data_IF_437290255797
#
_entry.id   IF_437290255797
#
_cell.length_a   1.000
_cell.length_b   1.000
_cell.length_c   1.000
_cell.angle_alpha   90.00
_cell.angle_beta   90.00
_cell.angle_gamma   90.00
#
_symmetry.space_group_name_H-M   'P 1'
#
loop_
_entity.id
_entity.type
_entity.pdbx_description
1 polymer ?
#
# COMPACT_ATOMS: atom_id res chain seq x y z
N UNK A 1 4.47 16.78 -19.31
CA UNK A 1 5.24 16.56 -20.59
C UNK A 1 6.40 15.28 -20.24
N UNK A 2 6.16 14.34 -21.70
CA UNK A 2 6.60 13.00 -21.66
C UNK A 2 7.97 12.60 -20.91
N UNK A 3 8.05 12.06 -19.65
CA UNK A 3 9.20 10.94 -19.63
C UNK A 3 9.50 10.09 -20.84
N UNK A 4 10.41 10.05 -21.52
CA UNK A 4 10.60 9.48 -22.66
C UNK A 4 10.32 8.18 -22.85
N UNK A 5 10.18 7.41 -23.15
CA UNK A 5 9.97 5.40 -22.93
C UNK A 5 11.75 5.67 -23.27
N UNK A 6 11.86 4.63 -22.74
CA UNK A 6 13.80 4.02 -23.13
C UNK A 6 13.91 4.10 -24.43
N UNK A 7 14.10 4.65 -25.29
CA UNK A 7 14.77 4.72 -26.96
C UNK A 7 15.10 3.36 -27.30
N UNK A 8 14.54 2.46 -27.13
CA UNK A 8 14.56 0.96 -27.87
C UNK A 8 15.07 1.40 -29.19
N UNK A 9 16.45 0.87 -29.18
CA UNK A 9 17.27 1.55 -30.65
C UNK A 9 17.40 -0.33 -30.84
N UNK A 10 16.68 -0.72 -32.25
CA UNK A 10 17.11 -2.41 -31.71
C UNK A 10 18.11 -2.91 -32.79
N UNK A 11 18.89 -1.76 -33.57
CA UNK A 11 20.28 -1.84 -34.31
C UNK A 11 21.39 -1.95 -33.26
N UNK A 12 21.52 -1.47 -32.20
CA UNK A 12 22.33 -1.33 -30.74
C UNK A 12 22.31 -2.49 -30.51
N UNK A 13 20.79 -2.89 -29.92
CA UNK A 13 20.15 -4.15 -29.41
C UNK A 13 20.82 -5.01 -29.89
N UNK A 14 21.11 -5.74 -31.05
CA UNK A 14 21.43 -6.89 -32.33
C UNK A 14 23.25 -6.25 -31.93
N UNK A 15 23.56 -5.29 -32.12
CA UNK A 15 25.12 -5.49 -32.15
C UNK A 15 25.26 -5.35 -30.22
N UNK A 16 25.28 -5.15 -29.80
CA UNK A 16 25.65 -5.40 -28.44
C UNK A 16 25.02 -6.95 -27.66
N UNK A 17 23.68 -7.70 -27.89
CA UNK A 17 23.56 -9.09 -27.86
C UNK A 17 24.94 -10.07 -28.48
N UNK A 18 25.51 -9.33 -29.95
CA UNK A 18 26.58 -10.62 -30.62
C UNK A 18 27.65 -9.99 -29.57
N UNK A 19 27.92 -8.48 -28.57
CA UNK A 19 28.90 -8.19 -27.89
C UNK A 19 28.73 -9.18 -27.14
N UNK A 20 27.48 -9.12 -26.50
CA UNK A 20 27.59 -9.99 -25.21
C UNK A 20 27.76 -11.98 -25.33
N UNK A 21 27.40 -11.81 -26.23
CA UNK A 21 27.66 -13.47 -26.96
C UNK A 21 29.42 -13.67 -27.18
N UNK A 22 30.31 -12.85 -27.39
CA UNK A 22 31.29 -12.70 -27.65
C UNK A 22 32.50 -12.80 -26.41
N UNK A 23 31.96 -11.79 -25.33
CA UNK A 23 32.20 -12.13 -23.76
C UNK A 23 32.19 -13.22 -22.98
N UNK A 24 31.27 -14.45 -23.58
CA UNK A 24 31.04 -16.12 -23.14
C UNK A 24 32.09 -16.77 -23.57
N UNK A 25 33.16 -16.77 -23.92
CA UNK A 25 34.47 -17.20 -24.57
C UNK A 25 36.10 -16.65 -23.88
N UNK A 26 35.84 -15.58 -22.87
CA UNK A 26 37.33 -15.42 -22.68
C UNK A 26 37.22 -15.52 -20.95
N UNK A 27 37.34 -16.87 -20.19
CA UNK A 27 39.03 -16.56 -20.01
C UNK A 27 40.33 -16.11 -20.79
N UNK A 28 41.07 -15.42 -19.45
CA UNK A 28 42.08 -14.42 -20.53
C UNK A 28 43.19 -15.14 -19.55
N UNK A 29 44.03 -15.27 -20.60
CA UNK A 29 45.09 -14.44 -21.87
C UNK A 29 44.89 -15.09 -22.83
N UNK A 30 45.59 -14.06 -23.92
CA UNK A 30 47.04 -14.31 -25.02
C UNK A 30 45.67 -14.88 -26.17
N UNK A 31 44.50 -14.90 -26.93
CA UNK A 31 43.85 -14.38 -27.60
C UNK A 31 43.26 -13.55 -28.38
N UNK A 32 43.31 -12.30 -28.20
CA UNK A 32 42.81 -10.69 -28.26
C UNK A 32 42.90 -10.35 -29.78
N UNK A 33 44.57 -10.83 -30.20
CA UNK A 33 45.00 -10.29 -30.64
C UNK A 33 43.94 -10.68 -32.38
N UNK A 34 44.06 -12.37 -32.39
CA UNK A 34 43.76 -12.89 -33.67
C UNK A 34 41.84 -12.74 -33.88
N UNK A 35 41.89 -12.34 -32.59
CA UNK A 35 39.96 -12.17 -32.67
C UNK A 35 39.42 -10.79 -33.28
N UNK A 36 40.63 -9.86 -32.99
CA UNK A 36 40.29 -8.15 -33.85
C UNK A 36 40.76 -8.12 -34.81
N UNK A 37 41.44 -8.86 -35.43
CA UNK A 37 41.90 -9.28 -36.96
C UNK A 37 40.82 -9.71 -37.36
N UNK A 38 40.08 -10.69 -37.49
CA UNK A 38 38.93 -11.00 -38.07
C UNK A 38 37.44 -10.19 -37.88
N UNK A 39 37.88 -9.46 -36.38
CA UNK A 39 36.64 -8.78 -36.40
C UNK A 39 36.24 -7.12 -37.54
N UNK A 40 37.39 -6.54 -37.92
CA UNK A 40 38.09 -5.22 -38.53
C UNK A 40 37.80 -5.55 -40.59
N UNK A 41 37.38 -7.24 -40.44
CA UNK A 41 37.52 -7.69 -41.81
C UNK A 41 36.29 -7.58 -42.36
N UNK A 42 35.21 -8.08 -41.00
CA UNK A 42 34.15 -7.69 -41.35
C UNK A 42 32.56 -7.17 -41.19
N UNK A 43 33.41 -6.07 -40.31
CA UNK A 43 32.30 -5.06 -40.35
C UNK A 43 32.80 -3.59 -40.58
N UNK A 44 32.20 -3.60 -41.73
CA UNK A 44 32.78 -2.02 -42.75
C UNK A 44 32.22 -0.58 -41.97
N UNK A 45 32.64 -0.71 -40.63
CA UNK A 45 31.91 0.11 -39.68
C UNK A 45 33.06 0.66 -38.85
N UNK A 46 33.90 1.61 -39.53
CA UNK A 46 35.45 2.08 -39.04
C UNK A 46 34.96 3.09 -37.91
N UNK A 47 34.23 3.35 -37.04
CA UNK A 47 33.55 4.29 -36.12
C UNK A 47 33.63 3.20 -34.76
N UNK A 48 33.84 2.01 -34.35
CA UNK A 48 33.96 1.28 -33.35
C UNK A 48 35.40 1.06 -32.62
N UNK A 49 36.39 0.67 -33.76
CA UNK A 49 37.81 0.49 -33.38
C UNK A 49 38.58 1.99 -32.12
N UNK A 50 37.86 3.06 -32.48
CA UNK A 50 38.64 3.66 -32.03
C UNK A 50 37.86 4.40 -30.42
N UNK A 51 37.30 3.48 -30.23
CA UNK A 51 36.72 3.38 -28.43
C UNK A 51 37.59 2.43 -27.60
N UNK A 52 38.73 2.71 -26.89
CA UNK A 52 39.15 2.35 -25.98
C UNK A 52 37.97 1.39 -24.93
N UNK A 53 37.80 0.32 -24.91
CA UNK A 53 36.43 -0.17 -24.49
C UNK A 53 37.31 -0.36 -23.19
N UNK A 54 37.04 0.74 -22.19
CA UNK A 54 37.57 0.48 -20.79
C UNK A 54 36.06 0.31 -20.38
N UNK A 55 36.30 -0.79 -18.88
CA UNK A 55 34.85 -1.48 -18.43
C UNK A 55 33.60 0.66 -17.88
N UNK A 56 34.84 1.57 -18.02
CA UNK A 56 33.98 3.16 -18.56
C UNK A 56 32.73 3.56 -19.15
N UNK A 57 33.39 3.14 -20.67
CA UNK A 57 32.78 3.28 -21.43
C UNK A 57 31.72 1.67 -21.67
N UNK A 58 31.84 0.48 -21.32
CA UNK A 58 31.35 -0.74 -21.52
C UNK A 58 29.84 -0.19 -20.39
N UNK A 59 29.69 -0.05 -19.88
CA UNK A 59 28.88 0.05 -18.56
C UNK A 59 27.73 0.58 -18.94
N UNK A 60 28.30 2.17 -19.29
CA UNK A 60 26.32 3.24 -19.69
C UNK A 60 26.12 2.47 -21.52
N UNK A 61 26.41 1.60 -22.12
CA UNK A 61 26.50 0.79 -23.16
C UNK A 61 25.59 -0.47 -23.23
N UNK A 62 25.73 -0.96 -22.29
CA UNK A 62 25.02 -2.12 -21.59
C UNK A 62 23.99 -1.86 -20.74
N UNK A 63 23.97 -0.75 -19.86
CA UNK A 63 22.54 -0.17 -19.09
C UNK A 63 21.89 -0.03 -20.52
N UNK A 64 22.50 0.82 -21.29
CA UNK A 64 21.06 1.77 -22.40
C UNK A 64 20.38 0.77 -23.28
N UNK A 65 21.50 -0.54 -23.51
CA UNK A 65 20.77 -1.72 -24.15
C UNK A 65 19.76 -2.90 -23.30
N UNK A 66 19.80 -2.56 -21.70
CA UNK A 66 19.43 -3.47 -20.97
C UNK A 66 19.03 -2.94 -19.68
N UNK A 67 18.06 -1.90 -19.62
CA UNK A 67 17.54 -1.16 -18.57
C UNK A 67 16.73 -2.07 -17.67
N UNK A 68 16.41 -3.20 -17.80
CA UNK A 68 15.23 -4.19 -16.76
C UNK A 68 16.39 -5.52 -16.70
N UNK A 69 17.73 -5.28 -16.55
CA UNK A 69 18.54 -5.85 -16.16
C UNK A 69 18.97 -5.87 -14.59
N UNK A 70 18.93 -4.68 -14.31
CA UNK A 70 19.37 -3.90 -13.20
C UNK A 70 19.02 -5.40 -11.56
N UNK A 71 20.06 -5.32 -10.89
CA UNK A 71 19.57 -6.50 -9.94
C UNK A 71 20.24 -5.84 -8.65
N UNK A 72 19.51 -5.82 -7.67
CA UNK A 72 19.78 -5.49 -6.24
C UNK A 72 19.88 -6.20 -5.26
N UNK A 73 21.09 -6.42 -4.49
CA UNK A 73 21.22 -7.12 -3.12
C UNK A 73 20.18 -7.00 -1.84
N UNK A 74 19.26 -7.80 -1.72
CA UNK A 74 18.26 -8.19 -0.87
C UNK A 74 19.09 -8.33 0.63
N UNK A 75 20.06 -9.06 0.57
CA UNK A 75 20.92 -9.17 1.76
C UNK A 75 22.33 -9.66 1.53
N UNK A 76 23.55 -9.77 2.38
CA UNK A 76 24.54 -9.85 2.26
C UNK A 76 25.22 -11.22 1.82
N UNK A 77 24.27 -11.91 1.49
CA UNK A 77 23.60 -13.44 1.34
C UNK A 77 24.33 -13.72 0.11
N UNK A 78 24.02 -13.19 -0.82
CA UNK A 78 24.20 -13.23 -3.01
C UNK A 78 23.03 -13.06 -3.37
N UNK A 79 22.02 -12.92 -2.50
CA UNK A 79 20.44 -12.82 -3.02
C UNK A 79 20.37 -11.73 -3.49
N UNK A 80 20.07 -11.62 -4.80
CA UNK A 80 19.26 -10.29 -5.66
C UNK A 80 18.39 -9.97 -6.32
N UNK A 81 17.87 -9.21 -6.49
CA UNK A 81 16.52 -8.84 -6.63
C UNK A 81 16.37 -8.15 -7.87
N UNK A 82 16.05 -8.51 -9.27
CA UNK A 82 15.68 -8.27 -10.39
C UNK A 82 15.06 -6.99 -10.29
N UNK A 83 14.63 -5.79 -11.21
CA UNK A 83 14.26 -4.87 -11.75
C UNK A 83 12.50 -5.06 -11.88
N UNK A 84 11.96 -6.49 -12.75
CA UNK A 84 10.95 -6.97 -12.62
C UNK A 84 10.18 -7.84 -11.42
N UNK A 85 11.44 -7.98 -9.87
CA UNK A 85 10.34 -8.32 -8.62
C UNK A 85 11.02 -9.63 -8.80
N UNK A 86 11.61 -10.56 -9.40
CA UNK A 86 12.32 -11.72 -9.78
C UNK A 86 13.21 -11.72 -8.82
N UNK A 87 13.47 -12.72 -7.99
CA UNK A 87 14.75 -13.21 -7.13
C UNK A 87 15.41 -13.79 -7.98
N UNK A 88 17.39 -13.44 -8.20
CA UNK A 88 18.36 -14.14 -8.30
C UNK A 88 19.08 -14.40 -7.52
N UNK A 89 20.03 -15.80 -7.73
CA UNK A 89 20.95 -15.88 -6.79
C UNK A 89 22.03 -15.77 -7.48
N UNK A 90 23.15 -15.31 -7.00
CA UNK A 90 24.49 -14.96 -7.32
C UNK A 90 25.37 -16.14 -6.80
N UNK A 91 26.36 -17.01 -7.29
CA UNK A 91 27.45 -17.75 -6.79
C UNK A 91 28.25 -16.83 -5.93
N UNK A 92 28.45 -17.54 -4.57
CA UNK A 92 29.26 -17.21 -3.62
C UNK A 92 30.50 -16.92 -3.89
N UNK A 93 31.38 -17.47 -4.70
CA UNK A 93 33.02 -17.50 -5.11
C UNK A 93 32.60 -15.76 -5.84
N UNK A 94 31.80 -15.38 -6.73
CA UNK A 94 32.13 -13.91 -7.12
C UNK A 94 32.49 -13.10 -7.23
N UNK A 95 33.43 -12.32 -7.78
CA UNK A 95 33.88 -11.25 -7.20
C UNK A 95 33.02 -10.31 -7.02
N UNK A 96 32.25 -9.87 -8.09
CA UNK A 96 30.53 -8.94 -8.16
C UNK A 96 29.80 -9.52 -6.41
N UNK A 97 30.07 -10.55 -5.75
CA UNK A 97 28.88 -10.55 -4.84
C UNK A 97 29.16 -9.61 -3.96
N UNK A 98 30.14 -8.61 -3.58
CA UNK A 98 30.37 -7.79 -2.33
C UNK A 98 29.38 -5.98 -2.90
N UNK A 99 29.33 -6.55 -4.10
CA UNK A 99 28.46 -5.18 -4.89
C UNK A 99 27.50 -5.19 -4.58
N UNK A 100 26.38 -4.22 -4.28
CA UNK A 100 25.01 -3.83 -3.51
C UNK A 100 24.31 -4.29 -5.03
N UNK A 101 25.10 -3.42 -6.13
CA UNK A 101 23.98 -3.59 -7.52
C UNK A 101 24.90 -3.63 -8.76
N UNK A 102 24.19 -4.57 -9.30
CA UNK A 102 24.57 -5.87 -10.17
C UNK A 102 23.92 -4.77 -11.78
N UNK A 103 24.19 -5.18 -12.99
CA UNK A 103 23.57 -5.29 -14.37
C UNK A 103 23.66 -6.63 -14.82
N UNK A 104 22.94 -7.53 -14.93
CA UNK A 104 23.20 -8.40 -15.36
C UNK A 104 22.59 -8.58 -16.63
N UNK A 105 24.27 -9.67 -16.88
CA UNK A 105 24.22 -9.97 -18.72
C UNK A 105 23.56 -11.48 -19.24
N UNK A 106 23.96 -12.10 -18.19
CA UNK A 106 23.12 -13.66 -18.22
C UNK A 106 22.93 -14.10 -17.04
N UNK A 107 21.62 -14.58 -17.11
CA UNK A 107 20.56 -15.38 -16.06
C UNK A 107 20.46 -16.69 -16.60
N UNK A 108 20.54 -17.94 -15.84
CA UNK A 108 20.08 -19.16 -16.33
C UNK A 108 18.55 -19.07 -15.72
N UNK A 109 17.62 -19.95 -15.89
CA UNK A 109 16.34 -20.14 -15.32
C UNK A 109 16.08 -21.51 -15.05
N UNK A 110 16.17 -22.47 -13.39
CA UNK A 110 15.83 -23.54 -13.41
C UNK A 110 14.39 -23.43 -13.91
N UNK A 111 13.95 -24.84 -14.35
CA UNK A 111 12.80 -25.47 -14.65
C UNK A 111 11.30 -24.91 -13.16
N UNK A 112 11.75 -25.20 -12.25
CA UNK A 112 11.68 -24.50 -10.58
C UNK A 112 12.60 -24.15 -10.09
N UNK A 113 12.56 -23.14 -9.19
CA UNK A 113 13.48 -22.38 -8.66
C UNK A 113 13.67 -21.03 -8.59
N UNK A 114 14.67 -19.94 -7.72
CA UNK A 114 15.27 -19.16 -7.92
C UNK A 114 16.19 -19.10 -9.47
N UNK A 115 16.10 -17.79 -10.13
CA UNK A 115 16.89 -17.74 -11.19
C UNK A 115 18.19 -17.13 -10.83
N UNK A 116 19.56 -17.93 -11.79
CA UNK A 116 21.07 -18.00 -11.46
C UNK A 116 21.44 -16.44 -11.98
N UNK A 117 22.50 -16.36 -11.55
CA UNK A 117 22.80 -15.26 -12.24
C UNK A 117 24.68 -15.85 -13.04
N UNK A 118 24.46 -15.78 -14.03
CA UNK A 118 25.96 -16.29 -14.81
C UNK A 118 26.66 -15.83 -14.62
N UNK A 119 26.88 -14.26 -15.17
CA UNK A 119 27.56 -12.77 -15.40
C UNK A 119 26.88 -11.62 -15.25
N UNK A 120 27.47 -10.83 -14.57
CA UNK A 120 26.96 -9.16 -13.95
C UNK A 120 28.23 -8.75 -14.04
N UNK A 121 28.23 -7.29 -14.35
CA UNK A 121 28.98 -6.20 -13.87
C UNK A 121 28.63 -5.58 -12.53
N UNK A 122 29.32 -4.90 -11.80
CA UNK A 122 28.96 -4.27 -10.63
C UNK A 122 28.71 -2.90 -11.27
N UNK A 123 27.55 -1.99 -10.89
CA UNK A 123 27.29 -0.89 -10.99
C UNK A 123 27.92 0.06 -9.47
N UNK A 124 28.72 1.01 -10.07
CA UNK A 124 29.52 1.61 -8.67
C UNK A 124 28.54 2.84 -8.15
N UNK A 125 28.84 3.45 -7.33
CA UNK A 125 28.25 4.47 -6.52
C UNK A 125 27.92 5.67 -7.49
N UNK A 126 28.37 6.29 -8.14
CA UNK A 126 28.45 7.45 -9.06
C UNK A 126 26.95 6.97 -10.07
N UNK A 127 26.85 5.79 -10.46
CA UNK A 127 25.75 5.34 -10.88
C UNK A 127 24.45 5.68 -10.57
N UNK A 128 24.62 4.98 -9.11
CA UNK A 128 23.29 5.35 -8.26
C UNK A 128 22.85 6.51 -7.90
N UNK A 129 23.93 7.63 -7.77
CA UNK A 129 23.72 8.85 -7.38
C UNK A 129 22.94 8.89 -8.72
N UNK A 130 23.20 9.07 -10.07
CA UNK A 130 22.57 9.33 -11.18
C UNK A 130 21.41 9.38 -11.35
N UNK A 131 21.03 7.70 -11.10
CA UNK A 131 19.89 7.22 -11.11
C UNK A 131 18.67 7.83 -10.02
N UNK A 132 19.50 8.15 -8.76
CA UNK A 132 18.79 9.18 -7.89
C UNK A 132 18.41 10.13 -7.88
N UNK A 133 19.36 11.16 -8.79
CA UNK A 133 18.78 12.24 -9.26
C UNK A 133 17.99 12.29 -10.65
N UNK A 134 17.88 11.30 -11.43
CA UNK A 134 16.84 11.27 -12.36
C UNK A 134 15.80 10.46 -12.40
N UNK A 135 15.43 9.58 -11.23
CA UNK A 135 14.42 9.42 -10.58
C UNK A 135 13.31 10.19 -9.76
N UNK A 136 11.95 10.40 -10.07
CA UNK A 136 11.38 11.06 -9.39
C UNK A 136 10.74 10.42 -8.01
N UNK A 137 10.66 11.49 -6.98
CA UNK A 137 10.01 11.08 -5.71
C UNK A 137 8.76 10.56 -5.88
N UNK A 138 8.09 9.22 -5.21
CA UNK A 138 7.15 8.92 -5.08
C UNK A 138 6.52 8.62 -3.58
N UNK A 139 5.56 9.72 -3.48
CA UNK A 139 4.97 9.78 -1.54
C UNK A 139 3.88 8.30 -1.61
N UNK A 140 4.72 7.62 -0.61
CA UNK A 140 3.40 6.54 -0.29
C UNK A 140 2.98 6.94 1.24
N UNK A 141 2.54 6.02 1.87
CA UNK A 141 1.89 6.26 3.32
C UNK A 141 1.42 4.61 3.38
N UNK A 142 2.03 4.36 5.08
CA UNK A 142 1.36 3.45 5.51
C UNK A 142 0.98 3.36 6.84
N UNK A 143 0.53 2.18 7.24
CA UNK A 143 -0.19 2.25 8.99
C UNK A 143 1.08 1.16 9.66
N UNK A 144 1.86 1.94 10.50
CA UNK A 144 2.63 1.53 11.50
C UNK A 144 1.98 0.96 12.64
N UNK A 145 1.96 -0.71 12.65
CA UNK A 145 0.98 -1.49 13.92
C UNK A 145 1.91 -1.28 14.91
N UNK A 146 3.13 -0.76 15.22
CA UNK A 146 4.09 -1.06 16.34
C UNK A 146 3.82 0.81 17.03
N UNK A 147 3.66 1.50 16.14
CA UNK A 147 3.51 2.86 16.77
C UNK A 147 1.81 3.17 16.96
N UNK A 148 1.25 2.12 16.37
CA UNK A 148 -0.24 2.73 16.06
C UNK A 148 -0.77 4.16 14.95
N UNK A 149 0.39 4.68 14.05
CA UNK A 149 -0.03 5.61 13.37
C UNK A 149 0.38 5.18 12.06
N UNK A 150 -0.41 5.97 11.11
CA UNK A 150 0.06 6.73 10.16
C UNK A 150 1.35 7.46 9.62
N UNK A 151 2.17 6.60 9.16
CA UNK A 151 3.46 7.42 8.80
C UNK A 151 3.41 7.13 6.87
N UNK A 152 4.27 8.59 6.49
CA UNK A 152 4.60 8.70 5.35
C UNK A 152 6.19 8.67 4.90
N UNK A 153 6.06 8.03 3.38
CA UNK A 153 7.38 8.08 3.42
C UNK A 153 7.72 8.15 1.75
N UNK A 154 8.90 9.05 1.41
CA UNK A 154 9.29 9.14 -0.30
C UNK A 154 10.23 7.89 -0.66
N UNK A 155 9.76 7.42 -1.69
CA UNK A 155 10.61 6.54 -2.00
C UNK A 155 11.03 7.09 -3.60
N UNK A 156 12.47 6.47 -3.99
CA UNK A 156 12.68 6.67 -5.21
C UNK A 156 12.72 5.03 -5.67
N UNK A 157 12.32 4.57 -6.50
CA UNK A 157 11.92 3.41 -7.50
C UNK A 157 12.82 3.18 -8.83
N UNK A 158 13.13 2.15 -9.43
CA UNK A 158 13.59 1.98 -10.87
C UNK A 158 12.72 0.68 -10.71
N UNK A 159 11.89 0.64 -11.43
CA UNK A 159 10.68 -0.42 -11.24
C UNK A 159 10.11 -1.15 -9.46
N UNK A 160 10.94 -2.58 -9.42
CA UNK A 160 10.88 -2.81 -7.75
C UNK A 160 11.75 -2.92 -7.40
N UNK A 161 13.01 -1.79 -7.52
CA UNK A 161 13.95 -1.81 -7.01
C UNK A 161 13.74 -0.34 -6.19
N UNK A 162 13.90 -0.69 -4.79
CA UNK A 162 14.18 1.03 -3.86
C UNK A 162 15.74 1.23 -4.18
N UNK A 163 15.58 3.00 -4.83
CA UNK A 163 16.84 3.29 -4.88
C UNK A 163 17.67 4.30 -3.46
N UNK A 164 16.27 4.84 -2.89
CA UNK A 164 16.58 6.17 -1.65
C UNK A 164 15.26 5.72 -1.03
N UNK A 165 14.84 5.68 0.60
CA UNK A 165 13.56 6.25 1.01
C UNK A 165 14.28 7.22 2.08
N UNK A 166 13.15 7.97 2.28
CA UNK A 166 13.03 9.09 3.22
C UNK A 166 11.57 9.41 3.92
N UNK A 167 11.48 9.32 5.31
CA UNK A 167 10.66 9.92 5.87
C UNK A 167 9.83 11.19 5.36
N UNK A 168 8.72 11.75 5.49
CA UNK A 168 7.53 12.69 4.95
C UNK A 168 6.84 12.88 5.13
N UNK A 169 5.80 13.97 5.46
CA UNK A 169 4.96 14.07 6.04
C UNK A 169 3.79 13.60 5.25
N UNK A 170 3.26 13.09 5.98
CA UNK A 170 1.85 12.11 5.37
C UNK A 170 0.76 12.77 4.60
N UNK A 171 0.28 12.67 3.41
CA UNK A 171 -0.79 13.55 2.86
C UNK A 171 -2.13 12.96 3.32
N UNK A 172 -2.74 14.19 3.55
CA UNK A 172 -3.98 14.00 4.33
C UNK A 172 -4.97 13.22 3.48
N UNK A 173 -5.36 13.51 1.86
CA UNK A 173 -5.89 12.49 1.18
C UNK A 173 -5.58 10.96 1.29
N UNK A 174 -4.64 10.97 1.24
CA UNK A 174 -4.60 9.37 1.07
C UNK A 174 -4.01 8.95 2.52
N UNK A 175 -3.95 9.59 3.68
CA UNK A 175 -4.12 9.10 5.26
C UNK A 175 -5.50 8.79 5.53
N UNK A 176 -6.55 8.81 4.70
CA UNK A 176 -8.05 9.06 5.11
C UNK A 176 -8.44 7.16 4.14
N UNK A 177 -7.70 7.29 3.33
CA UNK A 177 -8.14 5.70 2.73
C UNK A 177 -6.99 4.82 3.88
N UNK A 178 -6.28 4.97 3.74
CA UNK A 178 -5.05 4.42 4.83
C UNK A 178 -5.85 4.02 6.17
N UNK A 179 -6.54 4.74 6.82
CA UNK A 179 -7.48 4.84 7.86
C UNK A 179 -8.28 4.00 8.02
N UNK A 180 -9.05 3.82 6.44
CA UNK A 180 -10.49 3.47 6.24
C UNK A 180 -10.27 1.91 6.05
N UNK A 181 -8.55 1.19 5.46
CA UNK A 181 -8.13 0.21 5.81
C UNK A 181 -8.27 -0.23 6.90
N UNK A 182 -7.44 0.19 8.20
CA UNK A 182 -6.93 -0.02 9.00
C UNK A 182 -8.54 -0.11 9.69
N UNK A 183 -9.28 0.66 9.54
CA UNK A 183 -10.56 0.52 10.20
C UNK A 183 -11.64 -0.89 9.77
N UNK A 184 -11.42 -1.04 8.64
CA UNK A 184 -12.08 -2.27 8.40
C UNK A 184 -11.76 -3.52 8.83
N UNK A 185 -10.24 -3.70 8.98
CA UNK A 185 -9.69 -4.66 10.01
C UNK A 185 -9.40 -4.59 11.30
N UNK A 186 -9.10 -3.38 12.04
CA UNK A 186 -9.45 -3.32 13.37
C UNK A 186 -10.45 -2.37 13.85
N UNK A 187 -11.49 -1.75 13.39
CA UNK A 187 -12.13 -0.87 13.81
C UNK A 187 -12.71 -0.84 15.20
N UNK A 188 -13.40 -2.56 15.12
CA UNK A 188 -13.91 -2.71 16.61
C UNK A 188 -13.04 -2.75 17.87
N UNK A 189 -11.95 -2.81 17.53
CA UNK A 189 -11.40 -2.36 18.60
C UNK A 189 -10.61 -0.51 18.63
N UNK A 190 -10.53 -0.30 17.36
CA UNK A 190 -9.43 1.14 17.12
C UNK A 190 -10.73 2.28 17.06
N UNK A 191 -11.81 2.44 17.27
CA UNK A 191 -13.23 2.84 17.09
C UNK A 191 -13.56 3.13 18.43
N UNK A 192 -14.16 4.55 18.71
CA UNK A 192 -15.20 4.20 20.52
C UNK A 192 -16.55 4.12 20.31
N UNK A 193 -16.68 2.38 20.43
CA UNK A 193 -18.22 2.56 20.43
C UNK A 193 -18.68 2.49 21.40
N UNK A 194 -19.08 4.04 22.15
CA UNK A 194 -19.49 4.18 23.13
C UNK A 194 -20.77 3.81 23.63
N UNK A 195 -21.71 3.94 24.52
CA UNK A 195 -22.73 3.56 24.89
C UNK A 195 -23.66 4.19 24.44
N UNK A 196 -23.27 5.78 23.74
CA UNK A 196 -24.52 6.50 23.48
C UNK A 196 -24.45 6.01 21.98
N UNK A 197 -23.60 5.93 21.16
CA UNK A 197 -23.11 4.85 19.81
C UNK A 197 -24.26 3.54 19.88
N UNK A 198 -24.08 2.60 20.66
CA UNK A 198 -24.56 1.21 20.84
C UNK A 198 -26.46 1.88 20.94
N UNK A 199 -26.59 2.40 21.55
CA UNK A 199 -27.46 3.32 21.81
C UNK A 199 -28.70 3.28 20.35
N UNK A 200 -27.83 4.21 19.82
CA UNK A 200 -28.43 5.28 18.76
C UNK A 200 -28.58 4.19 17.72
N UNK A 201 -27.71 3.13 17.35
CA UNK A 201 -27.54 2.01 16.62
C UNK A 201 -28.82 0.97 16.67
N UNK A 202 -28.85 0.30 17.98
CA UNK A 202 -29.60 0.11 18.80
C UNK A 202 -31.39 0.27 18.49
N UNK A 203 -31.64 1.54 18.76
CA UNK A 203 -32.59 2.28 18.54
C UNK A 203 -33.15 1.89 16.43
N UNK A 204 -32.07 2.31 15.79
CA UNK A 204 -31.89 2.00 14.58
C UNK A 204 -32.30 0.97 13.95
N UNK A 205 -31.46 -0.22 14.46
CA UNK A 205 -31.81 -1.49 14.38
C UNK A 205 -33.50 -1.75 14.81
N UNK A 206 -33.94 -1.24 15.55
CA UNK A 206 -35.31 -1.83 16.19
C UNK A 206 -36.40 -1.17 15.06
N UNK A 207 -35.98 -0.06 14.73
CA UNK A 207 -37.09 0.85 13.55
C UNK A 207 -36.68 0.23 12.54
N UNK A 208 -36.03 0.20 11.84
CA UNK A 208 -35.57 -1.27 10.84
C UNK A 208 -36.31 -2.29 10.63
N UNK A 209 -36.08 -2.64 11.97
CA UNK A 209 -36.73 -4.55 12.03
C UNK A 209 -38.31 -4.37 12.17
N UNK A 210 -38.65 -3.30 12.49
CA UNK A 210 -40.25 -3.23 12.75
C UNK A 210 -41.41 -2.77 11.46
N UNK A 211 -40.50 -1.63 10.81
CA UNK A 211 -40.73 -0.64 9.84
C UNK A 211 -40.47 -1.21 8.60
N UNK A 212 -39.01 -1.65 8.87
CA UNK A 212 -38.25 -1.49 7.39
C UNK A 212 -37.67 -0.28 6.67
N UNK A 213 -38.32 -0.29 5.09
CA UNK A 213 -38.02 0.92 4.31
C UNK A 213 -38.90 1.93 5.01
N UNK A 214 -38.23 3.08 5.00
CA UNK A 214 -37.21 3.79 4.24
C UNK A 214 -36.15 3.96 5.18
N UNK A 215 -36.02 3.07 6.20
CA UNK A 215 -35.21 3.25 7.55
C UNK A 215 -33.57 2.45 7.04
N UNK A 216 -32.36 2.60 7.31
CA UNK A 216 -31.62 2.60 6.60
C UNK A 216 -31.11 1.22 7.39
N UNK A 217 -30.46 -0.40 6.74
CA UNK A 217 -30.09 -1.24 7.47
C UNK A 217 -28.11 -1.02 8.19
N UNK A 218 -28.31 -0.25 9.16
CA UNK A 218 -27.04 -0.36 10.11
C UNK A 218 -27.05 -0.76 11.26
N UNK A 219 -25.35 -2.12 10.77
CA UNK A 219 -24.83 -2.62 11.45
C UNK A 219 -23.23 -2.52 12.00
N UNK A 220 -22.62 -2.21 12.67
CA UNK A 220 -21.20 -2.48 13.24
C UNK A 220 -20.85 -2.78 12.34
N UNK A 221 -20.81 -3.86 11.90
CA UNK A 221 -20.33 -4.62 10.46
C UNK A 221 -20.64 -3.88 9.43
N UNK A 222 -21.93 -3.55 8.61
CA UNK A 222 -21.77 -2.81 7.80
C UNK A 222 -21.29 -1.32 7.87
N UNK A 223 -20.68 -1.11 8.83
CA UNK A 223 -20.10 0.60 8.87
C UNK A 223 -18.05 -0.33 8.71
N UNK A 224 -18.39 -1.40 9.39
CA UNK A 224 -16.85 -1.53 9.67
C UNK A 224 -16.61 -1.68 7.49
N UNK A 225 -17.11 -2.61 6.91
CA UNK A 225 -17.18 -2.65 5.45
C UNK A 225 -17.18 -1.73 4.64
N UNK A 226 -17.85 -0.33 5.00
CA UNK A 226 -17.32 0.82 4.06
C UNK A 226 -17.27 2.16 5.20
N UNK A 227 -16.04 2.20 5.47
CA UNK A 227 -15.68 3.31 6.43
C UNK A 227 -15.43 4.52 5.34
N UNK A 228 -15.52 4.32 4.10
CA UNK A 228 -15.29 5.63 2.78
C UNK A 228 -16.69 6.28 3.30
N UNK A 229 -17.51 5.49 3.28
CA UNK A 229 -18.94 6.25 3.02
C UNK A 229 -19.85 7.26 4.20
N UNK A 230 -18.87 6.98 5.53
CA UNK A 230 -19.49 7.56 6.54
C UNK A 230 -18.39 7.92 7.29
N UNK A 231 -17.39 7.64 7.69
CA UNK A 231 -16.56 8.08 8.45
C UNK A 231 -15.53 8.96 7.84
N UNK A 232 -14.54 8.69 6.18
CA UNK A 232 -13.83 9.09 5.58
C UNK A 232 -13.97 11.03 5.91
N UNK A 233 -15.27 11.55 5.75
CA UNK A 233 -15.22 13.13 5.52
C UNK A 233 -14.98 13.16 6.85
N UNK A 234 -14.89 12.71 8.22
CA UNK A 234 -14.61 13.01 9.38
C UNK A 234 -13.07 12.89 9.98
N UNK A 235 -12.45 11.85 8.76
CA UNK A 235 -11.26 11.27 9.59
C UNK A 235 -9.65 12.66 9.00
N UNK A 236 -10.22 14.11 8.66
CA UNK A 236 -9.75 15.38 8.15
C UNK A 236 -8.71 14.97 9.93
N UNK A 237 -7.22 15.34 9.93
CA UNK A 237 -6.04 15.54 10.92
C UNK A 237 -6.40 14.53 12.01
N UNK A 238 -6.91 13.12 11.67
CA UNK A 238 -6.59 12.10 12.55
C UNK A 238 -5.24 11.76 11.73
N UNK A 239 -4.39 11.11 12.92
CA UNK A 239 -3.39 9.45 11.63
C UNK A 239 -2.83 9.36 13.22
N UNK A 240 -3.38 9.28 14.17
CA UNK A 240 -2.83 7.78 15.26
C UNK A 240 -4.18 7.25 15.81
N UNK A 241 -3.89 5.76 16.47
CA UNK A 241 -4.76 5.13 16.85
C UNK A 241 -5.51 5.98 18.16
N UNK A 242 -4.99 6.49 18.93
CA UNK A 242 -5.03 7.26 19.94
C UNK A 242 -6.64 8.26 19.64
N UNK A 243 -6.08 8.87 18.65
CA UNK A 243 -7.42 10.01 18.23
C UNK A 243 -8.53 9.21 17.35
N UNK A 244 -8.06 8.02 16.41
CA UNK A 244 -9.60 7.33 16.70
C UNK A 244 -10.54 6.59 18.03
N UNK A 245 -9.81 6.22 18.82
CA UNK A 245 -10.19 6.08 19.82
C UNK A 245 -11.01 7.20 20.77
N UNK A 246 -10.33 8.06 20.49
CA UNK A 246 -11.12 9.35 21.29
C UNK A 246 -12.32 10.18 20.50
N UNK A 247 -12.13 9.43 19.31
CA UNK A 247 -13.17 10.08 18.27
C UNK A 247 -14.53 10.00 18.36
N UNK A 248 -15.72 10.89 18.82
CA UNK A 248 -16.88 10.96 18.66
C UNK A 248 -17.39 9.89 17.38
N UNK A 249 -17.72 8.80 17.15
CA UNK A 249 -18.58 8.49 16.21
C UNK A 249 -19.82 8.93 15.78
N UNK A 250 -20.92 9.45 16.89
CA UNK A 250 -21.94 9.56 16.78
C UNK A 250 -22.97 10.49 15.89
N UNK A 251 -21.79 12.08 15.94
CA UNK A 251 -22.63 12.46 15.02
C UNK A 251 -22.39 11.93 13.32
N UNK A 252 -21.02 11.34 13.24
CA UNK A 252 -21.11 11.28 11.63
C UNK A 252 -21.73 9.61 11.44
N UNK A 253 -22.24 9.11 12.49
CA UNK A 253 -23.63 8.23 12.41
C UNK A 253 -24.91 8.78 12.21
N UNK A 254 -25.37 10.16 12.62
CA UNK A 254 -26.31 10.71 12.84
C UNK A 254 -26.92 11.14 11.30
N UNK A 255 -25.43 11.84 10.46
CA UNK A 255 -25.30 12.06 9.15
C UNK A 255 -26.25 11.26 8.30
N UNK A 256 -26.00 9.98 9.16
CA UNK A 256 -26.78 9.17 7.58
C UNK A 256 -28.07 9.03 7.43
N UNK A 257 -28.50 9.86 8.35
CA UNK A 257 -30.30 9.82 8.47
C UNK A 257 -30.59 11.36 8.23
N UNK A 258 -31.43 11.70 7.21
CA UNK A 258 -31.69 12.98 7.04
C UNK A 258 -32.09 13.72 8.37
N UNK A 259 -32.94 15.20 8.79
CA UNK A 259 -33.72 16.00 9.93
C UNK A 259 -34.76 15.16 10.21
N UNK A 260 -35.41 14.77 9.30
CA UNK A 260 -37.01 14.09 9.57
C UNK A 260 -36.73 13.38 10.29
N UNK A 261 -35.97 11.90 9.45
CA UNK A 261 -35.28 10.79 10.17
C UNK A 261 -35.18 10.60 11.22
N UNK A 262 -34.12 11.82 12.16
CA UNK A 262 -33.58 11.82 13.27
C UNK A 262 -34.78 12.11 14.33
N UNK A 263 -35.28 13.09 14.25
CA UNK A 263 -36.66 13.48 14.63
C UNK A 263 -37.80 12.36 14.87
N UNK A 264 -38.34 11.06 13.20
CA UNK A 264 -39.20 10.40 13.63
C UNK A 264 -38.47 9.57 14.44
N UNK A 265 -37.16 8.79 14.25
CA UNK A 265 -35.98 7.83 15.31
C UNK A 265 -36.87 8.23 16.78
N UNK A 266 -36.49 9.70 17.31
CA UNK A 266 -37.07 9.84 18.61
C UNK A 266 -38.47 9.72 18.90
N UNK A 267 -39.22 9.97 18.04
CA UNK A 267 -40.59 9.52 18.27
C UNK A 267 -40.80 8.17 18.41
N UNK A 268 -40.57 6.94 17.67
CA UNK A 268 -40.59 5.95 17.39
C UNK A 268 -39.44 4.90 18.70
N UNK A 269 -38.46 5.80 18.49
CA UNK A 269 -37.85 4.75 19.72
C UNK A 269 -37.06 6.03 20.40
N UNK A 270 -37.77 6.67 20.97
CA UNK A 270 -37.79 7.73 22.13
C UNK A 270 -36.65 6.74 23.13
N UNK A 271 -35.38 7.98 23.44
CA UNK A 271 -34.49 7.14 24.39
C UNK A 271 -34.86 7.19 26.02
N UNK A 272 -35.67 7.85 26.41
CA UNK A 272 -36.88 7.97 27.37
C UNK A 272 -37.90 7.77 27.10
N UNK A 273 -38.87 7.17 28.02
CA UNK A 273 -39.86 7.44 28.47
C UNK A 273 -40.53 7.88 29.88
N UNK A 274 -41.63 8.85 29.63
CA UNK A 274 -42.78 8.87 30.77
C UNK A 274 -43.18 8.02 31.42
N UNK A 275 -42.96 7.46 32.66
CA UNK A 275 -43.72 6.78 33.96
C UNK A 275 -44.89 7.18 34.35
N UNK A 276 -45.95 6.58 35.09
CA UNK A 276 -47.06 7.02 35.66
C UNK A 276 -47.00 7.79 37.03
N UNK A 277 -45.49 7.75 37.07
CA UNK A 277 -45.55 8.38 38.51
C UNK A 277 -44.63 9.72 38.16
N UNK A 278 -44.72 9.76 37.19
CA UNK A 278 -44.12 11.29 36.35
C UNK A 278 -42.52 11.53 36.18
N UNK A 279 -42.11 10.43 36.40
CA UNK A 279 -40.27 9.81 36.03
C UNK A 279 -40.27 9.98 34.64
N UNK A 280 -38.76 10.16 34.27
CA UNK A 280 -37.98 9.93 32.36
C UNK A 280 -37.68 8.38 33.47
N UNK A 281 -37.53 7.53 32.67
CA UNK A 281 -36.70 6.25 32.34
C UNK A 281 -36.35 6.47 31.31
N UNK A 282 -34.75 5.91 31.53
CA UNK A 282 -33.95 5.20 29.98
C UNK A 282 -34.44 4.09 29.56
N UNK A 283 -34.64 4.09 28.43
CA UNK A 283 -34.87 2.78 27.67
C UNK A 283 -32.96 2.37 27.22
N UNK A 284 -32.83 0.68 27.40
CA UNK A 284 -31.77 0.35 27.13
C UNK A 284 -31.71 -0.68 25.40
N UNK A 285 -31.50 0.29 24.17
CA UNK A 285 -31.67 -0.44 23.41
C UNK A 285 -30.46 -1.22 22.83
N UNK A 286 -29.41 -1.51 23.56
CA UNK A 286 -27.97 -2.51 23.37
C UNK A 286 -28.20 -3.75 23.11
N UNK A 287 -29.69 -4.28 23.20
CA UNK A 287 -29.68 -5.41 23.56
C UNK A 287 -30.67 -5.71 22.19
N UNK A 288 -30.91 -6.94 22.01
CA UNK A 288 -31.97 -7.08 20.45
C UNK A 288 -33.44 -6.57 21.25
N UNK A 289 -33.92 -7.47 22.30
CA UNK A 289 -35.08 -5.93 22.67
C UNK A 289 -34.34 -4.77 23.28
N UNK A 290 -35.28 -4.06 23.13
CA UNK A 290 -35.48 -2.58 24.29
C UNK A 290 -36.07 -2.81 25.53
N UNK A 291 -35.08 -2.87 26.71
CA UNK A 291 -35.09 -3.22 28.64
C UNK A 291 -35.20 -1.51 28.79
N UNK A 292 -36.54 -1.45 29.94
CA UNK A 292 -36.64 -0.47 30.57
C UNK A 292 -37.61 -1.08 31.54
N UNK A 293 -35.63 -0.91 32.50
CA UNK A 293 -35.33 -0.75 33.98
C UNK A 293 -35.92 -0.12 35.02
N UNK A 294 -37.04 -0.55 35.77
CA UNK A 294 -38.15 0.26 36.15
C UNK A 294 -38.52 -0.36 37.67
N UNK A 295 -38.61 0.56 39.11
CA UNK A 295 -39.21 -0.21 39.95
C UNK A 295 -41.04 -0.29 39.48
N UNK A 296 -41.38 -1.40 40.13
CA UNK A 296 -42.70 -2.45 39.98
C UNK A 296 -43.93 -1.34 40.60
N UNK A 297 -43.19 -0.09 41.42
CA UNK A 297 -44.36 0.74 42.04
C UNK A 297 -43.93 2.38 40.87
N UNK A 298 -43.53 2.03 40.23
CA UNK A 298 -43.03 3.70 39.17
C UNK A 298 -44.17 2.93 37.93
N UNK A 299 -44.77 1.89 38.23
CA UNK A 299 -45.64 1.20 37.19
C UNK A 299 -46.92 0.99 37.39
N UNK A 300 -47.38 1.17 38.68
CA UNK A 300 -49.05 1.54 39.42
C UNK A 300 -49.13 2.40 38.13
N UNK A 301 -50.23 1.80 37.83
CA UNK A 301 -51.83 2.83 37.37
C UNK A 301 -51.43 2.70 35.42
N UNK A 302 -50.81 1.44 35.39
CA UNK A 302 -50.84 1.36 33.99
C UNK A 302 -51.57 0.56 33.48
N UNK A 303 -52.65 0.44 32.86
CA UNK A 303 -53.45 -0.42 32.24
C UNK A 303 -52.73 -1.96 31.12
N UNK A 304 -52.18 -0.99 30.01
CA UNK A 304 -51.36 -1.44 29.59
C UNK A 304 -49.89 -1.27 29.13
N UNK A 305 -49.08 -2.38 29.03
CA UNK A 305 -47.57 -2.12 28.54
C UNK A 305 -47.08 -1.06 27.49
N UNK A 306 -46.58 -0.25 27.94
CA UNK A 306 -45.84 0.80 26.83
C UNK A 306 -45.45 0.08 25.77
N UNK A 307 -45.90 0.64 24.38
CA UNK A 307 -45.18 0.10 23.23
C UNK A 307 -44.96 0.76 22.15
N UNK A 308 -43.58 0.94 21.67
CA UNK A 308 -42.47 1.75 21.08
C UNK A 308 -42.82 1.33 19.37
N UNK A 309 -42.21 1.74 18.71
CA UNK A 309 -42.19 1.77 17.02
C UNK A 309 -43.53 1.40 16.18
N UNK A 310 -44.86 2.27 16.29
CA UNK A 310 -46.31 2.46 16.23
C UNK A 310 -45.90 2.98 14.86
#
# INVERSE_FOLDING_TARGET
ENLAAPVNNPDLTAEIKVFADKLRRHDQPTGTQKLWQQLQTKSGTTQLAALQLNEKTLTPLLLAAFPDRIACSRQANGDYLLYGGRGARLAANSPVAKHSWLLVIKIHQPQQGTAIIDQALPLGPEWLKEMQQKTAWQAEIRWDEGQQRVEGYRRKRLGVLKLQSQPCPPNAAATGSVLCDVIRKQGETLLNWSPQVDQFLGRLQLVHFTLGAPWPEISRQSLLQEPETWLLPWLSGINRAVQLKKFDLLPALQQRLDGRQLRQLDELAPARIKVPSGEEMKIDYRNQQPLLAVKLQQLFGLATTPRICR
#
